data_IF_341544785566
#
_entry.id   IF_341544785566
#
_cell.length_a   1.000
_cell.length_b   1.000
_cell.length_c   1.000
_cell.angle_alpha   90.00
_cell.angle_beta   90.00
_cell.angle_gamma   90.00
#
_symmetry.space_group_name_H-M   'P 1'
#
loop_
_entity.id
_entity.type
_entity.pdbx_description
1 polymer ?
#
# COMPACT_ATOMS: atom_id res chain seq x y z
N UNK A 1 -0.53 18.81 -3.56
CA UNK A 1 -0.58 18.57 -2.48
C UNK A 1 -0.20 17.85 -2.34
N UNK A 2 -0.75 17.59 -2.76
CA UNK A 2 -0.21 17.74 -1.93
C UNK A 2 -0.36 17.24 -1.38
N UNK A 3 -0.71 16.51 -2.11
CA UNK A 3 -0.60 17.01 -1.21
C UNK A 3 -1.39 16.86 -0.95
N UNK A 4 -1.28 16.46 -1.63
CA UNK A 4 -2.31 16.63 -1.27
C UNK A 4 -2.48 16.30 -1.09
N UNK A 5 -2.57 16.00 -1.62
CA UNK A 5 -2.84 15.96 -1.22
C UNK A 5 -2.95 15.45 -1.28
N UNK A 6 -2.76 14.91 -1.66
CA UNK A 6 -2.41 14.22 -0.85
C UNK A 6 -2.83 13.84 -0.73
N UNK A 7 -2.80 13.40 -1.30
CA UNK A 7 -2.08 13.31 -0.61
C UNK A 7 -2.16 12.64 -0.83
N UNK A 8 -2.77 12.02 -0.58
CA UNK A 8 -1.96 11.82 0.01
C UNK A 8 -1.69 11.46 -0.49
N UNK A 9 -1.24 10.70 -0.57
CA UNK A 9 -0.37 10.31 -0.12
C UNK A 9 -0.64 10.31 -0.01
N UNK A 10 -1.34 10.92 -0.41
CA UNK A 10 -1.24 10.99 0.21
C UNK A 10 -1.64 10.71 0.36
N UNK A 11 -2.36 10.89 0.17
CA UNK A 11 -2.33 11.03 1.36
C UNK A 11 -2.46 9.56 2.07
N UNK A 12 -1.83 8.49 1.81
CA UNK A 12 -1.42 8.21 2.25
C UNK A 12 -0.75 8.16 2.55
N UNK A 13 -1.66 7.21 1.86
CA UNK A 13 -0.85 7.92 2.04
C UNK A 13 -0.64 8.56 3.43
N UNK A 14 -1.67 9.16 4.12
CA UNK A 14 -1.44 10.40 4.38
C UNK A 14 -0.87 9.60 6.19
N UNK A 15 -0.99 8.59 6.44
CA UNK A 15 -0.50 8.52 7.86
C UNK A 15 0.83 7.85 7.98
N UNK A 16 1.79 7.66 6.76
CA UNK A 16 3.19 7.57 6.90
C UNK A 16 3.54 8.67 6.68
N UNK A 17 2.71 9.34 5.67
CA UNK A 17 3.53 10.94 5.47
C UNK A 17 2.82 11.52 6.94
N UNK A 18 2.62 11.80 7.34
CA UNK A 18 2.43 12.29 8.92
C UNK A 18 3.42 11.98 10.04
N UNK A 19 3.84 10.32 9.94
CA UNK A 19 4.71 10.25 10.95
C UNK A 19 5.87 10.69 10.45
N UNK A 20 6.40 10.80 9.41
CA UNK A 20 7.89 11.09 9.01
C UNK A 20 7.56 12.76 9.02
N UNK A 21 6.42 13.16 8.78
CA UNK A 21 6.51 14.95 9.46
C UNK A 21 6.67 15.25 10.58
N UNK A 22 6.22 14.17 11.38
CA UNK A 22 6.33 14.40 13.16
C UNK A 22 7.51 14.72 13.72
N UNK A 23 8.46 13.73 12.39
CA UNK A 23 9.65 13.53 13.21
C UNK A 23 10.70 14.16 12.27
N UNK A 24 9.95 15.38 11.88
CA UNK A 24 10.95 16.85 11.44
C UNK A 24 11.03 16.49 9.59
N UNK A 25 10.70 15.18 9.17
CA UNK A 25 10.45 14.78 7.91
C UNK A 25 9.19 15.68 6.99
N UNK A 26 9.37 16.37 6.03
CA UNK A 26 8.30 16.27 5.13
C UNK A 26 8.57 15.22 3.93
N UNK A 27 7.23 14.54 3.36
CA UNK A 27 7.22 13.50 2.76
C UNK A 27 8.25 14.60 1.33
N UNK A 28 7.74 14.92 0.75
CA UNK A 28 8.88 15.90 -0.58
C UNK A 28 10.45 15.18 0.07
N UNK A 29 10.98 15.69 0.85
CA UNK A 29 12.15 15.72 1.60
C UNK A 29 12.71 14.59 1.70
N UNK A 30 11.89 13.47 2.15
CA UNK A 30 12.22 12.21 2.18
C UNK A 30 12.35 11.82 0.76
N UNK A 31 11.66 11.63 -0.27
CA UNK A 31 12.00 11.87 -1.75
C UNK A 31 13.21 11.71 -2.40
N UNK A 32 13.01 13.38 -1.82
CA UNK A 32 14.34 14.07 -2.39
C UNK A 32 16.09 13.53 -1.72
N UNK A 33 15.63 13.31 -0.45
CA UNK A 33 16.55 12.39 0.46
C UNK A 33 16.84 11.14 -0.27
N UNK A 34 15.91 10.73 -0.64
CA UNK A 34 15.78 9.18 -0.95
C UNK A 34 16.52 9.11 -2.44
N UNK A 35 16.55 10.16 -3.25
CA UNK A 35 16.33 10.30 -4.78
C UNK A 35 15.52 9.60 -5.37
N UNK A 36 14.06 9.43 -5.26
CA UNK A 36 13.41 8.60 -5.80
C UNK A 36 12.85 9.67 -6.82
N UNK A 37 13.02 8.46 -8.19
CA UNK A 37 12.03 9.49 -9.06
C UNK A 37 10.66 9.67 -9.13
N UNK A 38 9.92 9.93 -10.39
CA UNK A 38 8.40 10.24 -10.20
C UNK A 38 8.10 8.90 -10.58
N UNK A 39 8.57 8.10 -10.86
CA UNK A 39 8.25 6.78 -11.41
C UNK A 39 7.87 6.07 -10.03
N UNK A 40 9.00 5.97 -9.59
CA UNK A 40 9.55 5.28 -7.87
C UNK A 40 8.74 5.99 -6.92
N UNK A 41 8.45 7.07 -6.95
CA UNK A 41 7.11 7.57 -6.12
C UNK A 41 6.20 6.54 -6.43
N UNK A 42 5.54 6.77 -7.98
CA UNK A 42 4.40 6.03 -8.19
C UNK A 42 4.48 4.90 -7.78
N UNK A 43 5.79 3.83 -8.19
CA UNK A 43 4.85 2.67 -7.43
C UNK A 43 5.14 2.44 -5.87
N UNK A 44 5.73 3.27 -5.38
CA UNK A 44 5.50 3.38 -3.54
C UNK A 44 3.97 3.52 -3.34
N UNK A 45 3.20 4.11 -3.91
CA UNK A 45 2.17 4.65 -3.79
C UNK A 45 1.06 3.52 -4.38
N UNK A 46 1.63 3.06 -5.18
CA UNK A 46 0.84 2.15 -5.64
C UNK A 46 0.88 0.82 -4.99
N UNK A 47 1.85 0.44 -4.12
CA UNK A 47 1.96 -0.29 -3.25
C UNK A 47 0.70 -0.37 -1.89
N UNK A 48 1.14 1.20 -2.15
CA UNK A 48 0.05 1.45 -0.38
C UNK A 48 -1.68 1.24 -0.86
N UNK A 49 -1.97 1.69 -1.91
CA UNK A 49 -3.30 1.53 -2.33
C UNK A 49 -3.88 -0.01 -2.25
N UNK A 50 -2.96 -0.34 -3.18
CA UNK A 50 -3.09 -2.14 -3.18
C UNK A 50 -2.85 -3.04 -2.06
N UNK A 51 -2.15 -2.55 -1.00
CA UNK A 51 -2.19 -2.59 0.47
C UNK A 51 -3.15 -2.71 1.30
N UNK A 52 -3.58 -1.22 1.28
CA UNK A 52 -5.26 -1.10 2.11
C UNK A 52 -6.03 -1.82 1.10
N UNK A 53 -6.22 -2.20 0.06
CA UNK A 53 -6.93 -2.84 -0.76
C UNK A 53 -7.49 -4.38 -0.14
N UNK A 54 -6.25 -4.86 -0.38
CA UNK A 54 -5.94 -6.27 0.68
C UNK A 54 -6.23 -6.23 2.06
N UNK A 55 -6.20 -5.24 2.76
CA UNK A 55 -6.46 -5.34 4.52
C UNK A 55 -8.16 -5.11 4.54
N UNK A 56 -8.60 -4.49 3.41
CA UNK A 56 -9.62 -4.40 3.07
C UNK A 56 -10.81 -5.29 2.97
N UNK A 57 -10.14 -6.02 1.81
CA UNK A 57 -11.08 -7.28 1.84
C UNK A 57 -10.65 -8.48 2.80
N UNK A 58 -9.33 -8.65 3.36
CA UNK A 58 -9.49 -9.53 4.62
C UNK A 58 -10.21 -9.28 5.65
N UNK A 59 -10.44 -7.68 5.96
CA UNK A 59 -10.76 -7.44 7.32
C UNK A 59 -12.81 -7.61 7.14
N UNK A 60 -13.50 -6.97 5.74
CA UNK A 60 -14.96 -7.46 4.97
C UNK A 60 -15.28 -9.25 5.63
N UNK A 61 -13.83 -10.12 5.43
CA UNK A 61 -14.49 -11.12 5.54
C UNK A 61 -13.94 -11.58 7.13
N UNK A 62 -13.79 -10.79 7.87
CA UNK A 62 -13.52 -10.93 9.33
C UNK A 62 -12.54 -12.08 9.60
N UNK A 63 -11.44 -12.09 8.43
CA UNK A 63 -10.35 -13.00 8.38
C UNK A 63 -9.27 -12.28 9.60
N UNK A 64 -8.41 -13.31 10.49
CA UNK A 64 -7.22 -12.54 10.63
C UNK A 64 -6.07 -12.31 10.35
N UNK A 65 -5.33 -11.85 10.32
CA UNK A 65 -3.61 -11.58 9.08
C UNK A 65 -2.88 -13.24 9.58
N UNK A 66 -2.86 -13.87 10.42
CA UNK A 66 -2.51 -15.56 10.55
C UNK A 66 -3.21 -16.24 9.12
N UNK A 67 -4.53 -16.31 8.93
CA UNK A 67 -5.79 -17.37 8.66
C UNK A 67 -5.42 -16.76 7.07
N UNK A 68 -5.34 -15.13 6.99
CA UNK A 68 -5.55 -14.57 5.53
C UNK A 68 -4.06 -15.23 4.82
N UNK A 69 -2.14 -14.96 5.73
CA UNK A 69 -1.53 -15.73 5.57
C UNK A 69 -1.92 -16.83 4.80
N UNK A 70 -2.14 -17.60 5.42
CA UNK A 70 -2.63 -19.10 4.94
C UNK A 70 -3.55 -18.89 3.52
N UNK A 71 -4.36 -18.59 3.23
CA UNK A 71 -5.11 -17.92 1.89
C UNK A 71 -4.39 -17.77 0.59
N UNK A 72 -3.38 -16.92 0.93
CA UNK A 72 -2.23 -16.29 0.19
C UNK A 72 -1.18 -17.17 0.18
N UNK A 73 -1.16 -18.04 0.86
CA UNK A 73 0.15 -19.23 0.80
C UNK A 73 1.49 -18.16 1.50
N UNK A 74 1.34 -17.44 2.27
CA UNK A 74 2.09 -16.51 2.72
C UNK A 74 2.62 -16.94 3.81
N UNK A 75 3.48 -15.43 4.61
CA UNK A 75 3.39 -15.86 6.23
C UNK A 75 2.51 -14.28 6.83
N UNK A 76 2.38 -14.58 8.09
CA UNK A 76 1.77 -13.29 8.57
C UNK A 76 2.35 -11.95 8.76
N UNK A 77 3.77 -12.43 9.06
CA UNK A 77 4.70 -10.83 8.83
C UNK A 77 4.67 -10.53 7.57
N UNK A 78 4.80 -11.52 6.41
CA UNK A 78 4.49 -10.64 5.05
C UNK A 78 3.30 -9.96 4.72
N UNK A 79 2.11 -10.43 5.15
CA UNK A 79 0.72 -10.22 5.32
C UNK A 79 0.65 -8.49 5.83
N UNK A 80 1.26 -8.68 7.18
CA UNK A 80 1.35 -7.21 7.52
C UNK A 80 2.16 -6.07 6.80
N UNK A 81 3.47 -6.70 6.09
CA UNK A 81 3.96 -5.47 5.30
C UNK A 81 3.16 -5.30 3.98
N UNK A 82 2.56 -6.23 3.55
CA UNK A 82 1.34 -6.19 2.37
C UNK A 82 0.63 -5.11 2.68
N UNK A 83 0.09 -5.26 3.58
CA UNK A 83 -1.57 -4.10 4.40
C UNK A 83 -0.59 -2.84 5.00
N UNK A 84 0.62 -2.70 5.01
CA UNK A 84 1.30 -1.78 5.18
C UNK A 84 1.52 -1.04 4.04
N UNK A 85 1.78 -1.35 3.14
CA UNK A 85 2.52 -0.74 1.73
C UNK A 85 4.06 -0.53 2.36
N UNK A 86 4.45 -1.80 2.85
CA UNK A 86 6.13 -2.03 2.92
C UNK A 86 6.82 -1.51 1.75
N UNK A 87 7.62 -0.81 1.50
CA UNK A 87 8.60 -0.75 0.25
C UNK A 87 9.19 -2.15 0.07
N UNK A 88 9.21 -2.81 0.89
CA UNK A 88 10.16 -4.13 -0.01
C UNK A 88 9.26 -5.02 -0.46
N UNK A 89 7.93 -5.13 -0.27
CA UNK A 89 7.38 -6.18 -0.95
C UNK A 89 6.78 -5.45 -2.36
N UNK A 90 6.57 -6.61 -2.94
CA UNK A 90 6.62 -6.49 -4.72
C UNK A 90 5.34 -5.95 -5.03
N UNK A 91 5.19 -5.31 -6.14
CA UNK A 91 4.01 -5.62 -6.72
C UNK A 91 3.41 -6.76 -7.80
N UNK A 92 4.08 -7.42 -7.42
CA UNK A 92 3.89 -8.79 -8.26
C UNK A 92 3.19 -9.49 -7.22
N UNK A 93 3.95 -9.40 -5.71
CA UNK A 93 3.28 -10.08 -4.28
C UNK A 93 2.01 -9.78 -3.99
N UNK A 94 1.74 -8.03 -4.29
CA UNK A 94 0.65 -7.83 -4.10
C UNK A 94 -0.54 -8.62 -4.64
N UNK A 95 -0.47 -7.92 -6.55
CA UNK A 95 -1.21 -8.64 -6.80
C UNK A 95 -1.55 -9.77 -6.96
N UNK A 96 -0.67 -10.85 -6.65
CA UNK A 96 -1.02 -12.53 -6.40
C UNK A 96 -1.98 -12.55 -5.20
N UNK A 97 -1.19 -11.79 -4.50
CA UNK A 97 -2.33 -11.88 -2.90
C UNK A 97 -3.62 -11.52 -2.92
N UNK A 98 -3.90 -10.56 -3.82
CA UNK A 98 -5.23 -9.60 -4.22
C UNK A 98 -5.97 -10.90 -5.16
N UNK A 99 -5.32 -11.18 -5.74
CA UNK A 99 -5.99 -11.98 -7.36
C UNK A 99 -6.44 -13.81 -6.26
N UNK A 100 -5.71 -14.15 -5.55
CA UNK A 100 -5.51 -15.09 -4.55
C UNK A 100 -6.69 -15.17 -3.58
N UNK A 101 -6.87 -13.83 -3.08
CA UNK A 101 -8.35 -13.31 -2.17
C UNK A 101 -9.70 -13.17 -2.95
N UNK A 102 -9.38 -13.77 -4.45
CA UNK A 102 -10.41 -13.69 -4.87
C UNK A 102 -10.83 -12.37 -5.38
N UNK A 103 -9.86 -11.10 -5.23
CA UNK A 103 -10.34 -10.26 -6.23
C UNK A 103 -10.09 -10.17 -7.61
N UNK A 104 -11.02 -9.43 -8.77
CA UNK A 104 -11.09 -9.31 -9.90
C UNK A 104 -10.00 -8.72 -10.55
N UNK A 105 -9.35 -8.64 -11.57
CA UNK A 105 -8.61 -8.02 -12.76
C UNK A 105 -9.29 -6.85 -12.54
N UNK A 106 -10.82 -6.61 -12.90
CA UNK A 106 -11.72 -5.37 -12.57
C UNK A 106 -11.65 -4.53 -11.29
N UNK A 107 -11.21 -5.22 -9.85
CA UNK A 107 -11.23 -4.87 -8.94
C UNK A 107 -9.91 -4.02 -8.85
N UNK A 108 -8.75 -4.89 -9.27
CA UNK A 108 -7.59 -4.82 -9.55
C UNK A 108 -7.13 -2.52 -10.31
N UNK A 109 -7.83 -3.17 -11.50
CA UNK A 109 -8.14 -1.68 -12.14
C UNK A 109 -8.52 -0.82 -11.52
N UNK A 110 -9.78 -0.69 -10.70
CA UNK A 110 -10.51 -0.03 -9.94
C UNK A 110 -9.24 0.67 -9.17
N UNK A 111 -9.55 0.02 -8.14
CA UNK A 111 -8.17 0.08 -6.94
C UNK A 111 -6.42 1.30 -7.58
N UNK A 112 -6.49 0.78 -8.56
CA UNK A 112 -4.80 1.57 -9.55
C UNK A 112 -5.88 3.27 -10.03
N UNK A 113 -6.86 3.10 -10.39
CA UNK A 113 -7.33 4.55 -11.21
C UNK A 113 -7.47 5.40 -10.47
N UNK A 114 -8.32 5.04 -9.13
CA UNK A 114 -8.37 5.46 -8.11
C UNK A 114 -7.43 6.38 -7.17
N UNK A 115 -7.41 7.27 -7.20
CA UNK A 115 -6.78 8.03 -6.28
C UNK A 115 -6.74 7.97 -4.38
N UNK A 116 -6.05 7.38 -4.00
CA UNK A 116 -6.32 7.37 -2.83
C UNK A 116 -6.47 8.52 -1.78
#
# INVERSE_FOLDING_TARGET
MFVSNGLNFMTMKATKKERLERKGWKFGDTADFLQLSAEEQAVLELKVVLGQKLKLRRTERKWTQAHFAKVVKSSQSRVAKMESGDPSVSLDLLVKSLLASGATREDLAEVISNKA
#
